data_IF_493200998576
#
_entry.id   IF_493200998576
#
_cell.length_a   1.000
_cell.length_b   1.000
_cell.length_c   1.000
_cell.angle_alpha   90.00
_cell.angle_beta   90.00
_cell.angle_gamma   90.00
#
_symmetry.space_group_name_H-M   'P 1'
#
loop_
_entity.id
_entity.type
_entity.pdbx_description
1 polymer ?
#
# COMPACT_ATOMS: atom_id res chain seq x y z
N UNK A 1 -24.67 -18.88 -16.12
CA UNK A 1 -24.22 -18.43 -15.04
C UNK A 1 -23.38 -17.11 -15.16
N UNK A 2 -23.51 -16.54 -14.10
CA UNK A 2 -22.32 -15.42 -14.22
C UNK A 2 -21.42 -15.93 -13.44
N UNK A 3 -19.88 -16.60 -14.24
CA UNK A 3 -19.04 -16.98 -13.36
C UNK A 3 -18.31 -15.65 -12.69
N UNK A 4 -18.08 -15.45 -10.88
CA UNK A 4 -17.57 -14.38 -10.04
C UNK A 4 -16.06 -14.92 -10.12
N UNK A 5 -15.27 -13.76 -11.17
CA UNK A 5 -14.12 -13.42 -11.11
C UNK A 5 -13.86 -12.28 -10.43
N UNK A 6 -12.04 -13.13 -9.48
CA UNK A 6 -11.49 -12.07 -8.93
C UNK A 6 -10.86 -11.24 -9.88
N UNK A 7 -10.53 -10.16 -9.70
CA UNK A 7 -9.89 -9.31 -10.36
C UNK A 7 -8.45 -8.76 -9.10
N UNK A 8 -7.22 -9.30 -9.47
CA UNK A 8 -5.90 -8.94 -8.88
C UNK A 8 -5.56 -7.53 -8.65
N UNK A 9 -5.48 -6.80 -9.96
CA UNK A 9 -5.53 -5.35 -10.46
C UNK A 9 -6.75 -5.10 -9.22
N UNK A 10 -7.89 -5.01 -9.59
CA UNK A 10 -8.72 -4.43 -8.47
C UNK A 10 -8.36 -4.43 -6.88
N UNK A 11 -8.04 -5.46 -6.45
CA UNK A 11 -7.41 -5.86 -5.04
C UNK A 11 -5.83 -4.94 -5.01
N UNK A 12 -5.14 -4.96 -5.72
CA UNK A 12 -4.15 -3.94 -5.52
C UNK A 12 -4.36 -2.89 -5.24
N UNK A 13 -5.58 -1.53 -6.21
CA UNK A 13 -5.84 -0.81 -6.07
C UNK A 13 -6.55 -0.62 -4.65
N UNK A 14 -7.17 -1.80 -4.00
CA UNK A 14 -7.89 -1.59 -2.87
C UNK A 14 -7.22 -1.48 -1.78
N UNK A 15 -5.66 -2.42 -1.69
CA UNK A 15 -4.51 -2.56 -0.80
C UNK A 15 -3.75 -1.12 -0.51
N UNK A 16 -3.88 -0.76 -2.03
CA UNK A 16 -2.63 0.93 -2.01
C UNK A 16 -3.80 1.66 -1.45
N UNK A 17 -5.10 2.00 -1.03
CA UNK A 17 -6.31 2.72 -0.90
C UNK A 17 -5.84 2.54 0.91
N UNK A 18 -6.28 1.61 1.20
CA UNK A 18 -6.27 0.73 2.44
C UNK A 18 -4.85 1.38 3.07
N UNK A 19 -3.86 1.03 2.85
CA UNK A 19 -2.57 0.96 3.21
C UNK A 19 -2.05 2.86 3.06
N UNK A 20 -2.43 3.73 2.18
CA UNK A 20 -2.37 4.96 2.05
C UNK A 20 -3.23 5.47 3.70
N UNK A 21 -4.56 4.76 3.85
CA UNK A 21 -5.56 5.24 5.22
C UNK A 21 -4.82 5.12 6.60
N UNK A 22 -4.06 4.11 6.23
CA UNK A 22 -2.77 3.40 7.49
C UNK A 22 -1.92 4.21 7.71
N UNK A 23 -0.97 4.31 6.37
CA UNK A 23 0.21 6.09 6.65
C UNK A 23 -0.40 6.91 7.21
N UNK A 24 -1.48 7.92 6.77
CA UNK A 24 -1.94 8.73 7.42
C UNK A 24 -2.68 8.57 8.76
N UNK A 25 -3.30 7.48 9.55
CA UNK A 25 -3.42 7.36 10.65
C UNK A 25 -2.01 7.70 11.28
N UNK A 26 -0.99 6.58 11.08
CA UNK A 26 0.14 6.60 11.43
C UNK A 26 0.42 7.81 11.59
N UNK A 27 0.72 8.88 10.65
CA UNK A 27 1.36 10.42 10.78
C UNK A 27 0.52 10.96 12.07
N UNK A 28 -1.05 10.90 11.77
CA UNK A 28 -2.03 11.50 13.08
C UNK A 28 -1.35 11.14 14.56
N UNK A 29 -1.30 10.18 14.35
CA UNK A 29 -0.71 8.86 15.94
C UNK A 29 1.15 9.39 16.24
N UNK A 30 1.78 10.09 15.04
CA UNK A 30 3.22 10.00 15.50
C UNK A 30 3.24 11.89 16.01
N UNK A 31 2.05 12.51 15.90
CA UNK A 31 2.34 13.81 16.36
C UNK A 31 1.56 13.66 17.79
N UNK A 32 1.04 12.67 18.12
CA UNK A 32 1.35 12.19 20.01
C UNK A 32 2.24 12.00 20.44
N UNK A 33 2.53 12.70 21.38
CA UNK A 33 3.61 12.80 22.37
C UNK A 33 3.81 11.06 23.36
N UNK A 34 2.85 10.54 23.37
CA UNK A 34 3.18 9.25 24.40
C UNK A 34 3.34 7.77 23.31
N UNK A 35 3.06 8.05 21.91
CA UNK A 35 4.08 6.62 21.67
C UNK A 35 5.13 6.43 20.77
N UNK A 36 5.98 5.52 21.08
CA UNK A 36 6.81 4.68 20.33
C UNK A 36 7.10 5.22 18.90
N UNK A 37 7.42 6.53 18.43
CA UNK A 37 7.31 7.04 17.09
C UNK A 37 8.51 6.56 16.49
N UNK A 38 9.46 5.42 16.56
CA UNK A 38 10.47 5.29 15.80
C UNK A 38 9.50 3.88 15.52
N UNK A 39 9.41 3.22 16.50
CA UNK A 39 9.17 1.89 16.24
C UNK A 39 7.91 1.42 14.96
N UNK A 40 6.64 2.53 15.60
CA UNK A 40 5.34 3.00 14.67
C UNK A 40 5.70 3.38 13.34
N UNK A 41 6.31 3.75 13.17
CA UNK A 41 7.40 4.47 11.41
C UNK A 41 7.86 3.07 11.11
N UNK A 42 8.96 2.63 11.88
CA UNK A 42 9.43 1.43 10.60
C UNK A 42 8.69 0.75 10.36
N UNK A 43 7.24 0.12 11.23
CA UNK A 43 6.58 -0.97 11.13
C UNK A 43 5.78 -0.52 9.62
N UNK A 44 5.17 0.92 9.78
CA UNK A 44 4.00 1.48 8.32
C UNK A 44 5.21 1.24 7.19
N UNK A 45 6.18 1.56 7.69
CA UNK A 45 7.15 1.81 6.15
C UNK A 45 7.68 0.45 5.96
N UNK A 46 7.28 -0.56 6.64
CA UNK A 46 7.53 -2.35 6.44
C UNK A 46 6.44 -2.39 5.31
N UNK A 47 4.72 -1.77 5.93
CA UNK A 47 3.89 -2.31 5.14
C UNK A 47 3.83 -1.66 3.62
N UNK A 48 4.00 -0.23 3.92
CA UNK A 48 4.28 0.17 2.52
C UNK A 48 5.38 -0.69 1.75
N UNK A 49 6.07 -0.52 1.60
CA UNK A 49 7.89 -0.89 1.01
C UNK A 49 7.01 -2.95 0.63
N UNK A 50 6.11 -3.84 1.18
CA UNK A 50 5.79 -4.64 1.21
C UNK A 50 4.44 -4.43 0.55
N UNK A 51 3.71 -3.71 0.25
CA UNK A 51 2.32 -3.35 -0.77
C UNK A 51 2.92 -3.31 -1.92
N UNK A 52 3.83 -1.67 -1.98
CA UNK A 52 4.19 -1.29 -3.19
C UNK A 52 4.71 -2.65 -4.01
N UNK A 53 5.61 -3.53 -3.24
CA UNK A 53 6.60 -4.86 -4.06
C UNK A 53 5.07 -5.25 -4.76
N UNK A 54 3.88 -5.61 -4.47
CA UNK A 54 2.96 -6.39 -5.07
C UNK A 54 2.45 -5.19 -6.61
N UNK A 55 2.42 -3.97 -6.70
CA UNK A 55 2.23 -3.18 -7.61
C UNK A 55 3.13 -3.62 -8.81
N UNK A 56 4.43 -3.89 -8.66
CA UNK A 56 5.53 -3.87 -9.36
C UNK A 56 5.25 -5.51 -9.99
N UNK A 57 4.28 -6.37 -9.56
CA UNK A 57 4.17 -8.00 -10.03
C UNK A 57 3.47 -7.60 -11.48
N UNK A 58 3.91 -7.73 -12.37
CA UNK A 58 2.91 -8.19 -13.72
C UNK A 58 3.48 -8.87 -14.89
N UNK A 59 2.40 -10.09 -14.86
CA UNK A 59 2.81 -11.00 -15.91
C UNK A 59 1.97 -10.59 -17.04
N UNK A 60 3.11 -11.19 -18.62
CA UNK A 60 2.85 -10.79 -19.97
C UNK A 60 1.57 -11.48 -20.55
N UNK A 61 0.45 -10.30 -20.98
CA UNK A 61 -0.91 -11.07 -21.76
C UNK A 61 -2.11 -11.44 -20.59
N UNK A 62 -1.40 -11.20 -19.32
CA UNK A 62 -2.54 -11.25 -18.17
C UNK A 62 -3.09 -10.38 -17.67
N UNK A 63 -4.31 -9.87 -18.29
CA UNK A 63 -5.03 -8.90 -17.86
C UNK A 63 -4.60 -8.78 -16.10
N UNK A 64 -5.23 -9.38 -15.69
CA UNK A 64 -5.23 -8.81 -13.78
C UNK A 64 -4.24 -8.83 -13.14
N UNK A 65 -2.97 -9.24 -13.96
CA UNK A 65 -1.64 -8.82 -13.65
C UNK A 65 -0.74 -7.46 -14.51
N UNK A 66 -1.17 -6.85 -14.95
CA UNK A 66 -1.15 -5.25 -15.50
C UNK A 66 -0.07 -4.98 -14.57
N UNK A 67 1.10 -4.04 -15.02
CA UNK A 67 1.60 -2.80 -14.55
C UNK A 67 0.56 -2.42 -13.38
N UNK A 68 1.19 -1.80 -12.30
CA UNK A 68 0.67 -0.83 -11.34
C UNK A 68 1.35 0.19 -10.56
N UNK A 69 2.67 0.03 -10.88
CA UNK A 69 3.86 1.32 -10.48
C UNK A 69 3.51 2.09 -10.04
N UNK A 70 2.06 2.83 -10.67
CA UNK A 70 1.83 4.39 -10.72
C UNK A 70 1.09 4.39 -9.09
N UNK A 71 0.34 3.08 -8.88
CA UNK A 71 -0.24 3.49 -7.38
C UNK A 71 0.57 3.51 -6.09
N UNK A 72 2.07 3.04 -6.14
CA UNK A 72 3.20 3.36 -5.24
C UNK A 72 2.43 4.03 -4.36
N UNK A 73 2.12 3.56 -2.36
CA UNK A 73 2.37 4.79 -1.59
C UNK A 73 3.65 5.32 -1.25
N UNK A 74 4.18 6.33 -0.93
CA UNK A 74 5.23 6.77 -0.79
C UNK A 74 5.20 6.10 1.14
N UNK A 75 6.90 6.33 1.68
CA UNK A 75 6.93 5.95 2.81
C UNK A 75 6.99 7.19 3.58
N UNK A 76 6.88 7.20 5.03
CA UNK A 76 6.27 8.39 5.58
C UNK A 76 7.48 9.55 5.99
N UNK A 77 8.95 9.28 4.80
CA UNK A 77 9.95 9.99 5.13
C UNK A 77 10.38 10.46 3.82
N UNK A 78 9.29 10.32 2.73
CA UNK A 78 9.41 10.76 1.83
C UNK A 78 7.69 11.85 1.02
N UNK A 79 7.14 12.34 1.93
CA UNK A 79 6.04 13.20 1.55
C UNK A 79 6.92 14.28 2.71
N UNK A 80 7.80 15.04 2.58
CA UNK A 80 8.11 16.82 2.97
C UNK A 80 7.91 17.79 2.20
#
# INVERSE_FOLDING_TARGET
MSKVSFSMNGWRRNLSEEVRSLRDTAKQLLNNEELDRDELRRVVDEIICMSNSVNCVSIEGEELFSDMSDVCVPILDEED
#
